data_IF_439658289229
#
_entry.id   IF_439658289229
#
_cell.length_a   1.000
_cell.length_b   1.000
_cell.length_c   1.000
_cell.angle_alpha   90.00
_cell.angle_beta   90.00
_cell.angle_gamma   90.00
#
_symmetry.space_group_name_H-M   'P 1'
#
loop_
_entity.id
_entity.type
_entity.pdbx_description
1 polymer ?
#
# COMPACT_ATOMS: atom_id res chain seq x y z
N UNK A 1 -30.50 -7.46 -3.72
CA UNK A 1 -30.21 -9.62 -4.54
C UNK A 1 -28.16 -8.73 -5.06
N UNK A 2 -28.29 -7.13 -5.48
CA UNK A 2 -27.46 -6.85 -6.26
C UNK A 2 -26.19 -6.63 -5.13
N UNK A 3 -26.34 -6.21 -3.28
CA UNK A 3 -25.44 -6.27 -2.26
C UNK A 3 -24.89 -7.70 -1.75
N UNK A 4 -25.48 -8.17 -2.09
CA UNK A 4 -24.21 -9.67 -1.75
C UNK A 4 -23.69 -10.26 -2.77
N UNK A 5 -23.84 -9.87 -4.53
CA UNK A 5 -23.00 -10.53 -5.27
C UNK A 5 -21.81 -9.32 -5.84
N UNK A 6 -22.22 -7.81 -5.24
CA UNK A 6 -20.56 -6.55 -5.40
C UNK A 6 -19.91 -7.34 -3.91
N UNK A 7 -20.50 -7.53 -2.65
CA UNK A 7 -19.71 -7.78 -1.84
C UNK A 7 -18.74 -9.21 -1.79
N UNK A 8 -19.31 -10.10 -2.90
CA UNK A 8 -18.42 -11.28 -3.03
C UNK A 8 -17.68 -10.55 -4.27
N UNK A 9 -17.78 -9.92 -4.92
CA UNK A 9 -16.65 -9.33 -6.05
C UNK A 9 -15.44 -8.70 -5.37
N UNK A 10 -15.73 -7.92 -4.19
CA UNK A 10 -14.57 -7.51 -3.32
C UNK A 10 -13.67 -8.25 -2.33
N UNK A 11 -14.01 -9.25 -1.81
CA UNK A 11 -13.61 -10.50 -0.97
C UNK A 11 -12.63 -11.31 -2.02
N UNK A 12 -12.95 -11.56 -3.55
CA UNK A 12 -12.08 -12.20 -4.20
C UNK A 12 -11.31 -11.37 -4.69
N UNK A 13 -11.81 -10.44 -5.21
CA UNK A 13 -9.93 -9.70 -5.65
C UNK A 13 -9.28 -9.37 -4.55
N UNK A 14 -10.00 -8.91 -3.59
CA UNK A 14 -8.66 -8.82 -2.22
C UNK A 14 -8.03 -10.06 -2.16
N UNK A 15 -8.36 -11.03 -2.20
CA UNK A 15 -7.57 -12.33 -2.05
C UNK A 15 -7.05 -12.39 -2.98
N UNK A 16 -6.97 -12.17 -4.24
CA UNK A 16 -6.13 -12.16 -5.68
C UNK A 16 -4.97 -11.26 -4.98
N UNK A 17 -5.24 -9.77 -5.15
CA UNK A 17 -4.38 -9.14 -4.47
C UNK A 17 -3.36 -9.74 -3.41
N UNK A 18 -3.86 -10.22 -2.47
CA UNK A 18 -3.10 -10.90 -1.01
C UNK A 18 -2.25 -11.88 -1.98
N UNK A 19 -2.55 -12.72 -2.67
CA UNK A 19 -2.20 -13.67 -3.57
C UNK A 19 -1.04 -13.28 -4.56
N UNK A 20 -0.71 -12.12 -5.02
CA UNK A 20 -0.08 -11.11 -5.73
C UNK A 20 1.08 -10.83 -5.04
N UNK A 21 0.35 -10.24 -3.68
CA UNK A 21 1.54 -10.00 -2.92
C UNK A 21 2.43 -10.47 -2.05
N UNK A 22 2.25 -11.91 -1.96
CA UNK A 22 2.67 -13.48 -1.08
C UNK A 22 4.18 -13.61 -2.84
N UNK A 23 3.71 -13.60 -4.01
CA UNK A 23 4.18 -14.10 -5.27
C UNK A 23 4.85 -12.97 -5.94
N UNK A 24 4.67 -11.90 -5.89
CA UNK A 24 5.05 -10.89 -6.63
C UNK A 24 4.99 -11.23 -8.06
N UNK A 25 3.56 -11.59 -8.72
CA UNK A 25 3.35 -12.26 -9.91
C UNK A 25 2.83 -10.74 -10.72
N UNK A 26 3.57 -9.93 -11.35
CA UNK A 26 3.12 -8.89 -11.99
C UNK A 26 2.12 -9.45 -13.23
N UNK A 27 2.06 -10.29 -13.80
CA UNK A 27 1.45 -10.24 -14.70
C UNK A 27 0.07 -10.96 -14.60
N UNK A 28 -0.19 -11.46 -13.40
CA UNK A 28 -1.52 -11.79 -12.71
C UNK A 28 -1.78 -10.26 -11.90
N UNK A 29 -1.10 -9.45 -11.82
CA UNK A 29 -1.70 -8.58 -11.01
C UNK A 29 -2.10 -7.35 -12.33
N UNK A 30 -1.32 -7.35 -13.46
CA UNK A 30 -1.91 -6.57 -14.52
C UNK A 30 -3.38 -7.27 -14.96
N UNK A 31 -3.48 -7.98 -15.16
CA UNK A 31 -4.52 -8.59 -15.24
C UNK A 31 -5.94 -8.72 -14.12
N UNK A 32 -5.44 -8.33 -13.41
CA UNK A 32 -6.30 -8.12 -11.56
C UNK A 32 -6.75 -6.77 -11.89
N UNK A 33 -5.99 -5.99 -12.02
CA UNK A 33 -6.33 -4.15 -12.05
C UNK A 33 -6.63 -4.31 -13.22
N UNK A 34 -6.60 -4.43 -14.72
CA UNK A 34 -8.04 -4.80 -15.75
C UNK A 34 -9.25 -4.73 -15.65
N UNK A 35 -9.13 -5.87 -14.52
CA UNK A 35 -10.08 -6.72 -14.37
C UNK A 35 -11.00 -5.81 -13.72
N UNK A 36 -10.14 -5.48 -12.23
CA UNK A 36 -11.07 -4.24 -11.58
C UNK A 36 -11.56 -3.04 -12.05
N UNK A 37 -10.60 -2.24 -13.26
CA UNK A 37 -11.20 -1.44 -14.00
C UNK A 37 -12.95 -1.56 -14.49
N UNK A 38 -12.45 -3.11 -15.63
CA UNK A 38 -14.03 -2.76 -16.37
C UNK A 38 -15.06 -3.31 -15.49
N UNK A 39 -14.86 -3.79 -14.46
CA UNK A 39 -16.44 -3.47 -13.21
C UNK A 39 -16.27 -2.69 -12.55
N UNK A 40 -15.81 -1.50 -12.61
CA UNK A 40 -16.02 -0.35 -11.86
C UNK A 40 -15.93 -0.80 -10.54
N UNK A 41 -14.74 -1.69 -9.74
CA UNK A 41 -14.72 -1.71 -8.76
C UNK A 41 -13.40 -1.48 -8.01
N UNK A 42 -12.56 -0.70 -8.88
CA UNK A 42 -11.81 -0.22 -8.77
C UNK A 42 -12.00 1.42 -7.86
N UNK A 43 -13.05 1.64 -7.85
CA UNK A 43 -13.01 3.05 -7.00
C UNK A 43 -13.45 2.60 -5.78
N UNK A 44 -13.35 1.35 -5.09
CA UNK A 44 -13.29 1.46 -3.41
C UNK A 44 -11.85 1.18 -3.28
N UNK A 45 -11.56 2.73 -2.00
CA UNK A 45 -10.60 2.84 -1.23
C UNK A 45 -9.53 1.76 -0.74
N UNK A 46 -10.42 0.41 -0.10
CA UNK A 46 -9.75 -0.34 0.57
C UNK A 46 -9.06 -1.46 -0.46
N UNK A 47 -9.73 -1.44 -2.09
CA UNK A 47 -8.57 -2.18 -2.83
C UNK A 47 -7.58 -1.46 -3.89
N UNK A 48 -8.12 -0.39 -3.76
CA UNK A 48 -6.88 1.19 -4.07
C UNK A 48 -6.31 0.81 -3.27
N UNK A 49 -6.01 1.07 -2.16
CA UNK A 49 -4.80 0.43 -1.18
C UNK A 49 -4.28 -0.43 -1.01
N UNK A 50 -5.23 -1.29 -0.94
CA UNK A 50 -4.31 -3.38 -1.31
C UNK A 50 -3.65 -3.26 -2.77
N UNK A 51 -4.20 -2.93 -3.54
CA UNK A 51 -3.58 -2.49 -5.54
C UNK A 51 -2.16 -1.74 -5.08
N UNK A 52 -1.89 -0.54 -4.54
CA UNK A 52 -1.28 0.21 -4.43
C UNK A 52 -0.22 -0.63 -3.76
N UNK A 53 -0.20 -0.98 -2.67
CA UNK A 53 0.88 -1.81 -1.64
C UNK A 53 1.23 -3.27 -2.68
N UNK A 54 0.52 -3.65 -3.43
CA UNK A 54 0.59 -4.74 -4.33
C UNK A 54 1.74 -4.12 -5.40
N UNK A 55 1.54 -3.42 -5.96
CA UNK A 55 2.23 -2.31 -6.98
C UNK A 55 4.10 -2.18 -6.10
N UNK A 56 3.72 -1.80 -5.31
CA UNK A 56 5.12 -1.38 -4.50
C UNK A 56 5.81 -2.62 -4.42
N UNK A 57 5.38 -3.68 -4.19
CA UNK A 57 5.91 -5.04 -3.60
C UNK A 57 6.47 -5.89 -4.85
N UNK A 58 5.61 -5.54 -6.05
CA UNK A 58 6.48 -6.17 -7.22
C UNK A 58 6.98 -4.87 -7.97
N UNK A 59 7.22 -3.88 -7.23
CA UNK A 59 8.54 -3.13 -7.48
C UNK A 59 8.25 -2.04 -8.67
N UNK A 60 6.35 -1.79 -9.10
CA UNK A 60 5.81 -0.66 -10.04
C UNK A 60 5.56 0.41 -9.52
N UNK A 61 6.98 1.22 -8.67
CA UNK A 61 6.11 2.12 -8.31
C UNK A 61 5.47 3.78 -8.57
N UNK A 62 6.08 3.90 -9.96
CA UNK A 62 5.14 4.52 -10.71
C UNK A 62 3.41 4.59 -10.43
N UNK A 63 3.11 3.21 -10.96
CA UNK A 63 1.60 2.82 -10.82
C UNK A 63 1.35 2.73 -9.60
N UNK A 64 2.18 2.25 -8.29
CA UNK A 64 1.32 2.49 -7.26
C UNK A 64 1.77 4.03 -6.60
N UNK A 65 2.14 5.06 -7.13
CA UNK A 65 2.13 6.43 -6.40
C UNK A 65 0.97 7.05 -7.34
N UNK A 66 0.75 6.46 -8.87
CA UNK A 66 -0.80 6.91 -9.31
C UNK A 66 -1.85 6.32 -8.46
N UNK A 67 -1.59 5.31 -8.12
CA UNK A 67 -3.16 4.28 -7.47
C UNK A 67 -3.31 5.21 -5.64
N UNK A 68 -1.87 5.70 -5.67
CA UNK A 68 -2.00 5.70 -4.01
C UNK A 68 -2.53 7.91 -3.95
N UNK A 69 -2.36 8.15 -5.12
CA UNK A 69 -2.57 9.67 -5.36
C UNK A 69 -4.87 9.85 -5.33
N UNK A 70 -4.74 8.65 -5.66
CA UNK A 70 -5.98 8.51 -6.17
C UNK A 70 -6.87 7.66 -4.91
N UNK A 71 -6.12 7.32 -4.30
CA UNK A 71 -6.74 6.61 -2.62
C UNK A 71 -7.24 7.94 -1.64
N UNK A 72 -8.35 7.80 -1.00
CA UNK A 72 -9.18 8.79 -0.36
C UNK A 72 -8.41 8.45 1.03
N UNK A 73 -8.73 7.27 1.59
CA UNK A 73 -8.69 6.78 2.83
C UNK A 73 -7.30 6.17 2.63
N UNK A 74 -5.83 6.48 2.89
CA UNK A 74 -4.76 6.00 2.27
C UNK A 74 -4.31 5.91 4.50
N UNK A 75 -4.22 3.71 4.33
CA UNK A 75 -3.95 3.57 6.01
C UNK A 75 -2.68 4.00 6.02
N UNK A 76 -2.29 4.18 7.75
CA UNK A 76 -0.83 4.02 7.65
C UNK A 76 -0.43 3.00 7.08
N UNK A 77 -0.76 1.75 6.89
CA UNK A 77 0.23 0.59 6.39
C UNK A 77 0.58 1.07 4.86
N UNK A 78 0.47 1.67 4.24
CA UNK A 78 -0.22 2.00 2.52
C UNK A 78 1.10 3.45 2.76
N UNK A 79 0.95 4.23 3.56
CA UNK A 79 2.03 5.15 3.94
C UNK A 79 3.54 4.34 4.35
N UNK A 80 3.31 3.86 5.10
CA UNK A 80 4.75 3.13 5.76
C UNK A 80 5.13 2.32 4.56
N UNK A 81 4.33 1.12 3.63
CA UNK A 81 5.11 0.46 2.46
C UNK A 81 5.75 1.87 1.53
N UNK A 82 4.79 2.84 1.24
CA UNK A 82 5.33 3.84 0.26
C UNK A 82 6.53 4.72 0.45
N UNK A 83 6.59 5.03 2.09
CA UNK A 83 7.92 5.82 2.33
C UNK A 83 8.78 4.73 2.28
N UNK A 84 8.94 3.44 3.01
CA UNK A 84 10.26 1.84 3.06
C UNK A 84 10.59 2.13 1.55
N UNK A 85 9.79 1.98 0.86
CA UNK A 85 10.24 1.57 -0.78
C UNK A 85 10.74 2.82 -1.72
N UNK A 86 10.17 4.25 -1.22
CA UNK A 86 11.30 5.40 -2.09
C UNK A 86 12.53 5.16 -1.26
N UNK A 87 12.40 5.04 0.01
CA UNK A 87 13.88 5.22 0.85
C UNK A 87 14.90 4.08 0.43
N UNK A 88 14.32 2.55 -0.06
CA UNK A 88 15.38 1.42 -0.09
C UNK A 88 15.25 1.83 -1.97
N UNK A 89 14.90 3.19 -2.21
CA UNK A 89 15.09 3.47 -3.60
C UNK A 89 16.11 4.43 -3.81
N UNK A 90 16.46 5.16 -2.91
CA UNK A 90 17.43 6.50 -2.31
C UNK A 90 16.04 7.72 -3.03
N UNK A 91 14.97 7.32 -3.38
CA UNK A 91 13.90 8.24 -3.74
C UNK A 91 13.32 9.30 -2.44
N UNK A 92 14.64 9.69 -1.58
CA UNK A 92 14.15 10.63 0.06
C UNK A 92 13.51 11.58 -0.39
N UNK A 93 13.36 12.09 -1.41
CA UNK A 93 12.44 13.33 -1.60
C UNK A 93 10.78 13.28 -1.66
N UNK A 94 10.61 12.28 -2.14
CA UNK A 94 9.24 11.81 -2.42
C UNK A 94 8.74 10.68 -0.98
N UNK A 95 10.10 10.22 -0.23
CA UNK A 95 9.66 9.45 0.55
C UNK A 95 9.09 10.34 1.74
N UNK A 96 10.07 11.70 2.13
CA UNK A 96 9.61 12.74 2.47
C UNK A 96 8.52 13.58 2.35
N UNK A 97 7.82 13.92 0.96
CA UNK A 97 6.76 14.15 0.47
C UNK A 97 5.35 13.36 0.89
N UNK A 98 5.76 11.99 0.80
CA UNK A 98 4.60 11.18 1.45
C UNK A 98 4.55 10.54 2.89
N UNK A 99 5.66 11.22 3.92
CA UNK A 99 5.64 11.08 5.09
C UNK A 99 4.77 12.79 5.95
N UNK A 100 4.81 14.11 5.06
CA UNK A 100 4.67 15.61 5.22
C UNK A 100 2.91 14.70 4.86
N UNK A 101 2.72 14.58 3.92
CA UNK A 101 1.42 14.30 3.86
C UNK A 101 0.38 13.14 5.19
N UNK A 102 1.11 12.23 5.46
CA UNK A 102 0.91 11.29 6.57
C UNK A 102 0.84 12.48 7.99
N UNK A 103 1.17 13.04 8.08
CA UNK A 103 1.44 14.56 9.21
C UNK A 103 0.37 14.99 9.14
N UNK A 104 -0.44 15.63 8.05
CA UNK A 104 -1.25 16.36 7.37
C UNK A 104 -2.47 15.82 8.17
N UNK A 105 -2.51 14.62 7.93
CA UNK A 105 -3.71 13.61 8.00
C UNK A 105 -4.30 13.38 9.34
N UNK A 106 -2.99 13.10 10.13
CA UNK A 106 -3.09 12.74 11.28
C UNK A 106 -2.64 14.04 12.17
N UNK A 107 -3.71 14.95 12.95
CA UNK A 107 -3.88 15.48 14.62
C UNK A 107 -2.17 15.34 15.27
N UNK A 108 -1.95 16.65 15.36
CA UNK A 108 -0.02 16.54 15.60
C UNK A 108 -0.06 16.35 17.02
N UNK A 109 -1.00 16.00 17.97
CA UNK A 109 -0.60 16.36 19.11
C UNK A 109 -0.57 14.85 19.90
N UNK A 110 0.05 14.12 19.51
CA UNK A 110 0.52 12.84 20.26
C UNK A 110 1.66 12.45 19.48
N UNK A 111 3.03 11.70 20.93
CA UNK A 111 4.12 11.61 20.43
C UNK A 111 4.45 10.09 19.80
N UNK A 112 3.12 9.69 19.03
CA UNK A 112 3.41 8.65 18.18
C UNK A 112 3.68 8.45 16.52
N UNK A 113 3.88 9.78 16.22
CA UNK A 113 4.73 10.25 14.79
C UNK A 113 6.24 9.83 14.91
N UNK A 114 6.85 10.10 16.45
CA UNK A 114 8.23 9.99 16.47
C UNK A 114 8.89 8.01 16.20
N UNK A 115 7.71 7.60 16.73
CA UNK A 115 7.82 6.00 17.09
C UNK A 115 7.77 4.85 15.24
N UNK A 116 6.71 5.91 14.67
CA UNK A 116 6.82 5.42 12.85
C UNK A 116 7.60 5.64 12.45
N UNK A 117 8.75 6.60 12.41
CA UNK A 117 9.74 6.75 11.48
C UNK A 117 11.04 6.18 11.98
N UNK A 118 11.36 6.21 13.55
CA UNK A 118 12.25 4.81 14.00
C UNK A 118 11.82 3.64 13.57
N UNK A 119 11.11 3.07 13.56
CA UNK A 119 11.05 1.33 13.33
C UNK A 119 10.81 1.86 11.63
N UNK A 120 10.19 2.61 10.75
CA UNK A 120 10.62 2.31 9.06
C UNK A 120 11.75 2.78 8.78
N UNK A 121 12.75 3.35 9.58
CA UNK A 121 14.19 3.55 9.10
C UNK A 121 15.35 3.20 9.40
N UNK A 122 14.70 1.99 10.97
CA UNK A 122 15.66 0.94 11.52
C UNK A 122 15.41 -0.24 11.12
N UNK A 123 14.72 -0.57 9.91
CA UNK A 123 14.81 -2.10 9.89
C UNK A 123 15.62 -2.42 8.22
N UNK A 124 17.03 -1.70 8.48
CA UNK A 124 18.08 -1.68 7.47
C UNK A 124 18.89 -2.16 8.02
N UNK A 125 19.25 -3.08 8.61
CA UNK A 125 20.09 -4.06 8.71
C UNK A 125 20.31 -5.03 9.74
N UNK A 126 20.38 -6.66 9.04
CA UNK A 126 20.88 -8.19 10.06
C UNK A 126 19.67 -8.51 11.02
N UNK A 127 18.69 -9.43 10.74
CA UNK A 127 18.32 -10.29 12.04
C UNK A 127 20.03 -11.15 12.51
N UNK A 128 19.95 -11.05 13.89
CA UNK A 128 19.00 -12.40 14.46
C UNK A 128 18.13 -11.82 15.91
N UNK A 129 16.74 -12.87 16.15
CA UNK A 129 16.63 -13.84 17.00
C UNK A 129 15.90 -13.25 18.40
N UNK A 130 14.66 -13.06 19.18
CA UNK A 130 14.41 -13.25 19.95
C UNK A 130 12.76 -14.55 19.79
N UNK A 131 12.91 -15.51 19.50
CA UNK A 131 11.85 -16.01 20.98
C UNK A 131 12.72 -17.00 21.51
N UNK A 132 12.59 -16.56 22.86
CA UNK A 132 13.04 -17.53 24.55
C UNK A 132 14.23 -18.36 24.30
#
# INVERSE_FOLDING_TARGET
IAATSVVHSHSHYSSLLGFCLGTKNLPKLLRTHARLIVRGISHHDFLRAKLAATFVNCGRMREAGTIFSWTNKQSTYLHNAMIRSYTDRKEFRIAFEVYCHLLSLEIPDSGYHVFKLSYIIGSGSGHPQRYT
#
